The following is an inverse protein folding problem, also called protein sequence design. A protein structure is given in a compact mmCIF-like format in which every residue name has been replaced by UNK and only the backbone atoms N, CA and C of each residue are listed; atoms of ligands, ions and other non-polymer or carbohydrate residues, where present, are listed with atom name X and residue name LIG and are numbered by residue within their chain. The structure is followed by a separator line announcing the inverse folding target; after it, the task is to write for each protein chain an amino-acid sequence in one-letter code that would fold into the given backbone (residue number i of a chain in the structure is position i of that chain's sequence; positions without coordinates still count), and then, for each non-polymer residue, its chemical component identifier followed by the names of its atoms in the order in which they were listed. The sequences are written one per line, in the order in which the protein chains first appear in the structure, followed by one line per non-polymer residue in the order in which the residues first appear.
data_IF_879303364824
#
_entry.id   IF_879303364824
#
_cell.length_a   1.000
_cell.length_b   1.000
_cell.length_c   1.000
_cell.angle_alpha   90.00
_cell.angle_beta   90.00
_cell.angle_gamma   90.00
#
_symmetry.space_group_name_H-M   'P 1'
#
loop_
_entity.id
_entity.type
_entity.pdbx_description
1 polymer ?
#
# COMPACT_ATOMS: atom_id res chain seq x y z
N UNK A 1 18.53 15.98 34.40
CA UNK A 1 19.15 16.03 33.51
C UNK A 1 18.16 15.88 32.13
N UNK A 2 17.77 17.06 31.49
CA UNK A 2 17.17 17.08 30.25
C UNK A 2 17.47 16.65 28.70
N UNK A 3 16.55 15.67 28.63
CA UNK A 3 16.82 14.89 26.85
C UNK A 3 16.43 15.60 26.15
N UNK A 4 17.25 16.27 25.26
CA UNK A 4 16.13 17.27 24.26
C UNK A 4 15.99 16.12 23.15
N UNK A 5 13.96 16.72 23.11
CA UNK A 5 13.51 16.05 22.24
C UNK A 5 13.94 16.41 21.07
N UNK A 6 14.55 15.91 19.97
CA UNK A 6 14.12 15.83 19.05
C UNK A 6 13.12 16.66 17.87
N UNK A 7 12.84 17.27 18.02
CA UNK A 7 11.78 17.56 17.01
C UNK A 7 12.85 17.73 15.20
N UNK A 8 12.75 16.66 14.65
CA UNK A 8 12.70 17.26 13.48
C UNK A 8 12.31 18.12 12.40
N UNK A 9 12.98 18.99 11.97
CA UNK A 9 11.91 19.88 10.77
C UNK A 9 11.63 19.39 9.91
N UNK A 10 10.63 19.76 9.56
CA UNK A 10 9.82 20.03 8.20
C UNK A 10 9.74 18.42 7.15
N UNK A 11 9.23 17.03 7.68
CA UNK A 11 8.74 16.15 6.89
C UNK A 11 7.66 17.04 6.11
N UNK A 12 7.74 16.93 4.86
CA UNK A 12 6.64 17.95 3.92
C UNK A 12 5.47 17.14 4.01
N UNK A 13 3.96 18.14 5.20
CA UNK A 13 3.02 17.22 5.16
C UNK A 13 1.87 16.63 4.05
N UNK A 14 2.69 16.89 2.66
CA UNK A 14 2.32 16.60 1.72
C UNK A 14 3.11 16.30 -0.07
N UNK A 15 3.44 15.34 0.75
CA UNK A 15 3.99 14.59 -0.13
C UNK A 15 3.68 13.82 -1.55
N UNK A 16 2.03 13.02 -0.76
CA UNK A 16 1.22 12.85 -2.48
C UNK A 16 0.23 13.83 -1.82
N UNK A 17 -0.34 14.36 -2.82
CA UNK A 17 -1.54 15.45 -2.86
C UNK A 17 -2.24 15.36 -3.60
N UNK A 18 -3.87 14.97 -3.80
CA UNK A 18 -4.88 14.48 -3.86
C UNK A 18 -5.87 15.76 -4.38
N UNK A 19 -6.46 16.28 -5.25
CA UNK A 19 -6.91 17.64 -5.33
C UNK A 19 -8.30 17.04 -6.26
N UNK A 20 -9.63 17.32 -5.80
CA UNK A 20 -10.53 17.18 -6.63
C UNK A 20 -10.50 16.03 -7.71
N UNK A 21 -10.29 14.61 -7.19
CA UNK A 21 -10.00 13.82 -8.30
C UNK A 21 -11.33 12.91 -8.60
N UNK A 22 -11.60 12.94 -9.38
CA UNK A 22 -12.64 12.01 -9.99
C UNK A 22 -11.96 10.91 -11.15
N UNK A 23 -13.14 10.32 -11.41
CA UNK A 23 -12.86 8.75 -11.86
C UNK A 23 -14.12 8.23 -12.72
N UNK A 24 -14.20 8.61 -13.82
CA UNK A 24 -15.15 7.65 -14.59
C UNK A 24 -15.05 6.84 -15.51
N UNK A 25 -15.46 5.46 -15.51
CA UNK A 25 -15.41 4.95 -16.77
C UNK A 25 -15.95 4.45 -17.66
N UNK A 26 -16.07 4.46 -18.64
CA UNK A 26 -17.04 3.66 -20.18
C UNK A 26 -17.04 2.37 -19.62
N UNK A 27 -18.21 2.33 -19.63
CA UNK A 27 -18.81 0.73 -19.66
C UNK A 27 -19.92 0.47 -20.74
N UNK A 28 -20.05 -0.88 -21.02
CA UNK A 28 -21.12 -1.03 -21.69
C UNK A 28 -22.54 -0.78 -21.54
N UNK A 29 -22.97 0.16 -20.29
CA UNK A 29 -24.22 -0.09 -19.54
C UNK A 29 -23.82 1.27 -19.94
N UNK A 30 -23.06 2.35 -20.15
CA UNK A 30 -23.11 3.47 -19.88
C UNK A 30 -21.87 3.94 -18.98
N UNK A 31 -21.68 5.40 -18.60
CA UNK A 31 -21.12 6.11 -17.42
C UNK A 31 -21.29 5.44 -16.49
N UNK A 32 -19.89 5.10 -15.88
CA UNK A 32 -19.66 4.64 -14.00
C UNK A 32 -18.99 5.26 -13.41
N UNK A 33 -19.32 6.62 -12.57
CA UNK A 33 -18.22 7.28 -12.24
C UNK A 33 -17.92 6.23 -10.73
N UNK A 34 -16.96 5.88 -10.39
CA UNK A 34 -16.38 5.16 -9.82
C UNK A 34 -16.01 6.36 -8.13
N UNK A 35 -15.23 7.34 -8.72
CA UNK A 35 -14.75 7.99 -7.94
C UNK A 35 -15.09 9.80 -7.81
N UNK A 36 -15.67 10.77 -6.71
CA UNK A 36 -16.13 11.79 -7.39
C UNK A 36 -14.84 12.77 -5.89
N UNK A 37 -14.51 13.92 -6.49
CA UNK A 37 -13.96 14.80 -5.25
C UNK A 37 -13.39 14.06 -3.96
N UNK A 38 -11.88 13.56 -4.48
CA UNK A 38 -11.31 12.71 -3.61
C UNK A 38 -9.98 13.91 -3.49
N UNK A 39 -10.34 14.45 -2.27
CA UNK A 39 -9.16 15.31 -1.11
C UNK A 39 -8.48 14.13 -0.89
N UNK A 40 -7.22 14.24 -0.43
CA UNK A 40 -6.35 13.72 0.26
C UNK A 40 -4.84 14.06 -0.17
N UNK A 41 -4.02 14.41 1.42
CA UNK A 41 -2.74 14.38 1.51
C UNK A 41 -2.12 13.38 2.66
N UNK A 42 -1.05 12.82 1.86
CA UNK A 42 -0.50 11.71 2.72
C UNK A 42 1.17 12.37 2.98
N UNK A 43 1.47 12.52 3.90
CA UNK A 43 3.50 12.49 4.18
C UNK A 43 3.77 11.72 3.97
N UNK A 44 5.54 12.36 3.75
CA UNK A 44 6.72 11.81 3.16
C UNK A 44 6.85 10.39 4.69
N UNK A 45 7.06 9.34 4.37
CA UNK A 45 6.81 7.90 5.48
C UNK A 45 5.85 7.43 6.23
N UNK A 46 4.54 8.32 5.72
CA UNK A 46 3.48 7.63 6.52
C UNK A 46 2.69 6.75 5.75
N UNK A 47 2.44 6.01 6.66
CA UNK A 47 1.25 4.77 6.25
C UNK A 47 0.12 4.98 6.31
N UNK A 48 -0.48 4.97 5.41
CA UNK A 48 -1.91 5.01 5.15
C UNK A 48 -2.58 3.75 4.31
N UNK A 49 -3.62 3.51 5.18
CA UNK A 49 -4.76 2.01 4.47
C UNK A 49 -5.87 2.89 3.89
N UNK A 50 -6.26 2.15 2.80
CA UNK A 50 -7.94 3.17 2.38
C UNK A 50 -8.50 1.47 2.77
N UNK A 51 -9.62 1.44 3.36
CA UNK A 51 -10.47 1.44 3.83
C UNK A 51 -12.24 1.68 3.20
N UNK A 52 -12.71 0.35 2.78
CA UNK A 52 -14.63 0.49 2.75
C UNK A 52 -14.57 -0.35 2.20
N UNK A 53 -16.15 -0.87 1.19
CA UNK A 53 -16.72 -2.11 1.09
C UNK A 53 -16.37 -2.51 -0.02
N UNK A 54 -16.53 -3.83 -0.34
CA UNK A 54 -16.14 -4.51 -2.25
C UNK A 54 -16.49 -2.64 -3.03
N UNK A 55 -16.08 -2.97 -4.36
CA UNK A 55 -16.36 -2.23 -4.95
C UNK A 55 -16.36 -0.43 -5.21
N UNK A 56 -16.02 0.27 -3.61
CA UNK A 56 -16.16 1.34 -3.90
C UNK A 56 -15.44 1.75 -4.14
N UNK A 57 -14.05 1.60 -5.09
CA UNK A 57 -13.30 2.12 -5.77
C UNK A 57 -11.80 2.40 -5.60
N UNK A 58 -11.30 1.79 -3.97
CA UNK A 58 -10.21 1.91 -3.28
C UNK A 58 -8.74 1.22 -4.33
N UNK A 59 -9.40 0.18 -4.99
CA UNK A 59 -7.95 -0.22 -5.73
C UNK A 59 -8.42 1.08 -7.16
N UNK A 60 -9.65 1.64 -7.46
CA UNK A 60 -9.08 2.23 -8.73
C UNK A 60 -8.34 3.59 -8.06
N UNK A 61 -8.45 3.96 -6.62
CA UNK A 61 -7.97 5.15 -5.90
C UNK A 61 -6.27 4.89 -6.20
N UNK A 62 -5.91 3.89 -5.85
CA UNK A 62 -4.52 3.07 -5.73
C UNK A 62 -3.74 2.72 -7.28
N UNK A 63 -4.78 2.84 -8.11
CA UNK A 63 -3.84 2.68 -9.81
C UNK A 63 -4.33 4.01 -10.27
N UNK A 64 -4.82 5.36 -9.69
CA UNK A 64 -4.43 6.59 -9.80
C UNK A 64 -3.17 7.19 -9.37
N UNK A 65 -3.00 6.92 -7.97
CA UNK A 65 -1.44 7.60 -7.29
C UNK A 65 -0.72 6.40 -7.56
N UNK A 66 -0.39 5.32 -8.48
CA UNK A 66 0.32 4.22 -9.19
C UNK A 66 1.08 5.34 -10.63
N UNK A 67 -0.14 6.22 -11.02
CA UNK A 67 -0.28 6.13 -12.31
C UNK A 67 -0.82 5.67 -13.49
N UNK A 68 -1.04 4.34 -13.22
CA UNK A 68 -1.82 2.75 -14.48
C UNK A 68 -2.97 3.44 -14.72
N UNK A 69 -3.61 4.45 -14.43
CA UNK A 69 -4.76 5.35 -14.77
C UNK A 69 -4.69 6.62 -14.52
N UNK A 70 -5.49 7.49 -15.56
CA UNK A 70 -5.37 9.06 -15.51
C UNK A 70 -6.74 9.36 -15.15
N UNK A 71 -7.15 10.28 -14.01
CA UNK A 71 -8.26 10.49 -13.55
C UNK A 71 -8.84 11.27 -14.82
N UNK A 72 -10.57 11.61 -14.67
CA UNK A 72 -11.13 12.16 -15.18
C UNK A 72 -10.70 13.83 -15.38
N UNK A 73 -10.84 13.68 -13.64
CA UNK A 73 -10.84 15.49 -13.56
C UNK A 73 -10.26 15.19 -12.15
N UNK A 74 -9.46 16.46 -11.58
CA UNK A 74 -8.53 16.94 -10.96
C UNK A 74 -6.95 16.38 -11.12
N UNK A 75 -6.24 16.77 -10.13
CA UNK A 75 -5.23 16.86 -10.16
C UNK A 75 -4.15 15.54 -8.55
N UNK A 76 -3.54 14.43 -9.37
CA UNK A 76 -2.37 14.17 -8.79
C UNK A 76 -0.57 14.22 -8.53
N UNK A 77 -0.61 14.66 -7.58
CA UNK A 77 1.19 14.88 -7.34
C UNK A 77 1.77 14.37 -6.08
N UNK A 78 2.89 13.75 -6.89
CA UNK A 78 3.64 13.46 -5.71
C UNK A 78 5.23 13.93 -5.85
N UNK A 79 5.83 14.38 -4.30
CA UNK A 79 7.17 14.90 -4.49
C UNK A 79 6.24 16.39 -5.22
N UNK A 80 5.43 16.98 -5.28
CA UNK A 80 5.49 18.15 -6.24
C UNK A 80 5.27 17.95 -7.64
N UNK A 81 5.57 16.98 -8.07
CA UNK A 81 5.07 16.14 -9.57
C UNK A 81 4.45 16.11 -9.86
N UNK A 82 3.40 16.09 -10.77
CA UNK A 82 2.09 15.71 -11.13
C UNK A 82 2.47 14.28 -11.85
N UNK A 83 1.52 13.06 -11.29
CA UNK A 83 1.27 12.34 -11.88
C UNK A 83 1.19 11.63 -13.29
N UNK A 84 1.59 11.81 -14.61
CA UNK A 84 0.96 12.11 -16.00
C UNK A 84 1.41 10.09 -16.51
N UNK A 85 1.53 9.39 -15.95
CA UNK A 85 2.09 7.59 -15.55
C UNK A 85 3.08 6.84 -14.77
N UNK A 86 2.76 5.55 -14.87
CA UNK A 86 3.69 5.30 -14.00
C UNK A 86 5.00 5.20 -13.98
N UNK A 87 5.64 5.05 -12.66
CA UNK A 87 7.27 5.48 -12.43
C UNK A 87 8.14 4.38 -11.30
N UNK A 88 9.42 4.50 -11.37
CA UNK A 88 9.94 3.71 -10.55
C UNK A 88 9.60 4.31 -9.53
N UNK A 89 9.59 5.72 -8.59
CA UNK A 89 9.38 5.83 -7.20
C UNK A 89 8.16 5.37 -6.92
N UNK A 90 7.23 4.75 -7.92
CA UNK A 90 5.43 3.89 -7.32
C UNK A 90 5.96 2.84 -7.62
N UNK A 91 5.94 2.19 -6.78
CA UNK A 91 6.21 0.00 -7.24
C UNK A 91 4.68 -0.39 -6.91
N UNK A 92 4.20 -0.96 -7.06
CA UNK A 92 3.21 -1.45 -6.89
C UNK A 92 3.19 -3.06 -6.88
N UNK A 93 2.71 -3.69 -5.14
CA UNK A 93 2.58 -5.25 -5.24
C UNK A 93 0.94 -5.34 -5.38
N UNK A 94 0.69 -6.38 -6.52
CA UNK A 94 -0.42 -6.43 -6.81
C UNK A 94 -1.15 -7.77 -5.83
N UNK A 95 -2.29 -7.77 -5.47
CA UNK A 95 -3.23 -9.13 -4.85
C UNK A 95 -2.77 -10.13 -5.37
N UNK A 96 -2.34 -10.69 -7.08
CA UNK A 96 -2.02 -11.34 -7.67
C UNK A 96 -0.59 -12.10 -7.43
N UNK A 97 0.62 -11.14 -6.88
CA UNK A 97 1.76 -11.06 -6.75
C UNK A 97 2.21 -10.93 -8.03
N UNK A 98 1.80 -11.21 -9.23
CA UNK A 98 1.93 -10.68 -10.65
C UNK A 98 3.40 -11.38 -10.96
N UNK A 99 3.69 -12.29 -10.38
CA UNK A 99 5.00 -12.90 -10.80
C UNK A 99 4.77 -13.92 -12.35
N UNK A 100 5.71 -13.89 -12.52
CA UNK A 100 6.52 -14.60 -14.08
C UNK A 100 6.46 -15.99 -13.71
N UNK A 101 5.73 -16.50 -13.95
CA UNK A 101 5.27 -18.24 -13.97
C UNK A 101 6.80 -18.71 -14.20
N UNK A 102 7.40 -18.91 -15.03
CA UNK A 102 8.55 -19.44 -15.87
C UNK A 102 9.63 -18.82 -15.76
N UNK A 103 9.77 -17.79 -14.76
CA UNK A 103 10.87 -16.80 -13.89
C UNK A 103 11.05 -17.62 -12.88
N UNK A 104 12.40 -17.81 -12.13
CA UNK A 104 12.79 -18.07 -10.80
C UNK A 104 12.50 -16.73 -9.81
N UNK A 105 12.29 -16.84 -8.47
CA UNK A 105 12.00 -15.89 -7.65
C UNK A 105 13.27 -14.72 -7.99
N UNK A 106 14.84 -15.20 -8.20
CA UNK A 106 15.47 -14.34 -8.38
C UNK A 106 15.40 -13.31 -9.62
N UNK A 107 15.15 -14.47 -10.89
CA UNK A 107 14.98 -13.58 -12.10
C UNK A 107 13.50 -12.87 -11.69
N UNK A 108 12.66 -12.96 -10.94
CA UNK A 108 11.29 -12.33 -11.12
C UNK A 108 11.72 -10.77 -10.38
N UNK A 109 12.57 -10.69 -9.62
CA UNK A 109 13.09 -9.28 -8.75
C UNK A 109 14.10 -8.77 -9.60
N UNK A 110 15.12 -9.79 -10.54
CA UNK A 110 16.49 -8.99 -11.39
C UNK A 110 15.21 -8.13 -12.59
N UNK A 111 14.33 -8.59 -12.83
CA UNK A 111 13.60 -7.68 -14.31
C UNK A 111 13.62 -6.31 -13.58
N UNK A 112 13.09 -5.84 -12.81
CA UNK A 112 12.65 -4.54 -12.24
C UNK A 112 14.13 -3.78 -11.19
N UNK A 113 14.87 -4.96 -11.32
CA UNK A 113 16.20 -3.97 -11.18
C UNK A 113 17.05 -3.57 -12.38
N UNK A 114 16.82 -4.66 -12.98
CA UNK A 114 17.33 -4.19 -14.43
C UNK A 114 16.91 -3.50 -15.63
N UNK A 115 15.43 -2.81 -15.06
CA UNK A 115 14.49 -2.16 -16.41
C UNK A 115 15.23 -0.67 -15.39
N UNK A 116 15.35 -0.65 -13.73
CA UNK A 116 15.45 0.39 -13.56
C UNK A 116 16.95 0.85 -13.62
N UNK A 117 17.88 0.17 -13.17
CA UNK A 117 19.00 0.50 -12.87
C UNK A 117 20.43 0.21 -14.20
N UNK A 118 20.03 -1.08 -15.00
CA UNK A 118 20.32 -1.52 -16.15
C UNK A 118 20.84 -0.41 -17.04
N UNK A 119 21.07 0.57 -16.97
CA UNK A 119 21.74 1.43 -17.85
C UNK A 119 22.93 2.48 -16.90
N UNK A 120 22.89 2.19 -15.84
CA UNK A 120 23.77 3.14 -14.90
C UNK A 120 24.70 1.87 -13.95
N UNK A 121 24.59 0.99 -13.83
CA UNK A 121 24.83 -0.28 -12.68
C UNK A 121 25.81 -1.02 -13.95
N UNK A 122 26.78 -1.87 -13.35
CA UNK A 122 27.25 -3.30 -14.01
C UNK A 122 26.34 -4.20 -13.62
N UNK A 123 26.76 -5.60 -14.41
CA UNK A 123 25.85 -6.73 -13.74
C UNK A 123 25.93 -7.48 -12.88
N UNK A 124 27.32 -6.94 -11.93
CA UNK A 124 27.93 -7.54 -10.56
C UNK A 124 27.13 -6.74 -9.84
N UNK A 125 26.71 -5.93 -10.00
CA UNK A 125 26.00 -4.67 -8.77
C UNK A 125 24.43 -4.96 -9.18
N UNK A 126 23.76 -5.20 -10.28
CA UNK A 126 22.29 -5.78 -10.23
C UNK A 126 22.07 -6.75 -9.72
N UNK A 127 22.89 -8.03 -10.22
CA UNK A 127 23.20 -8.92 -8.96
C UNK A 127 22.86 -9.07 -7.95
N UNK A 128 24.05 -8.14 -7.20
CA UNK A 128 24.06 -8.04 -5.82
C UNK A 128 23.03 -7.03 -5.04
N UNK A 129 21.61 -6.32 -5.60
CA UNK A 129 20.54 -5.42 -5.97
C UNK A 129 19.81 -6.42 -5.77
N UNK A 130 19.64 -7.70 -6.70
CA UNK A 130 18.81 -8.43 -6.45
C UNK A 130 19.01 -9.35 -5.13
N UNK A 131 20.13 -9.87 -5.21
CA UNK A 131 20.21 -10.71 -3.69
C UNK A 131 19.74 -10.26 -2.93
N UNK A 132 20.30 -8.81 -2.27
CA UNK A 132 19.76 -7.72 -0.99
C UNK A 132 18.40 -7.91 -1.02
N UNK A 133 17.56 -7.52 -2.11
CA UNK A 133 16.35 -7.58 -2.07
C UNK A 133 15.01 -8.57 -1.72
N UNK A 134 16.14 -9.84 -2.13
CA UNK A 134 15.68 -11.50 -1.53
C UNK A 134 15.75 -12.07 -0.24
N UNK A 135 17.04 -10.73 0.45
CA UNK A 135 17.79 -11.12 1.78
C UNK A 135 16.56 -10.33 2.68
N UNK A 136 16.01 -9.35 2.44
CA UNK A 136 15.13 -8.06 3.24
C UNK A 136 14.31 -8.83 3.00
N UNK A 137 13.83 -9.89 2.53
CA UNK A 137 12.22 -10.68 3.00
C UNK A 137 12.49 -11.83 3.09
N UNK A 138 13.80 -12.51 3.68
CA UNK A 138 14.09 -13.46 3.87
C UNK A 138 14.00 -14.64 3.06
N UNK A 139 14.30 -14.74 1.82
CA UNK A 139 14.25 -16.03 0.49
C UNK A 139 15.35 -15.91 -0.38
N UNK A 140 16.55 -15.46 0.28
CA UNK A 140 17.88 -16.29 -0.27
C UNK A 140 17.79 -17.27 -0.66
N UNK A 141 17.50 -18.22 0.21
CA UNK A 141 17.36 -19.83 -0.11
C UNK A 141 16.57 -20.34 -0.88
N UNK A 142 15.33 -19.58 -1.40
CA UNK A 142 14.28 -19.86 -2.11
C UNK A 142 15.08 -19.24 -3.70
N UNK A 143 15.74 -18.73 -4.22
CA UNK A 143 16.49 -17.46 -4.97
C UNK A 143 16.24 -18.15 -6.18
N UNK A 144 16.10 -19.31 -6.43
CA UNK A 144 16.33 -20.30 -7.70
C UNK A 144 15.14 -21.40 -8.31
N UNK A 145 14.17 -20.98 -7.34
CA UNK A 145 12.68 -21.62 -7.30
C UNK A 145 11.62 -20.92 -8.26
N UNK A 146 10.72 -21.41 -8.72
CA UNK A 146 9.79 -21.04 -9.26
C UNK A 146 8.31 -20.27 -8.54
N UNK A 147 7.47 -19.87 -9.00
CA UNK A 147 6.45 -19.54 -8.30
C UNK A 147 5.36 -20.58 -7.97
N UNK A 148 5.64 -21.81 -9.01
CA UNK A 148 4.83 -22.62 -8.77
C UNK A 148 5.17 -23.88 -7.76
N UNK A 149 6.92 -24.08 -7.11
CA UNK A 149 7.60 -24.34 -6.22
C UNK A 149 7.41 -23.73 -4.95
N UNK A 150 7.14 -22.68 -4.41
CA UNK A 150 6.89 -21.35 -3.04
C UNK A 150 5.09 -21.24 -3.26
N UNK A 151 5.27 -21.52 -1.80
CA UNK A 151 4.25 -21.23 -1.07
C UNK A 151 3.42 -19.93 -1.34
N UNK A 152 1.96 -19.36 -0.96
CA UNK A 152 1.62 -18.07 -1.29
C UNK A 152 2.24 -16.91 -0.47
N UNK A 153 2.70 -17.24 0.67
CA UNK A 153 3.15 -16.14 1.76
C UNK A 153 4.53 -16.15 0.99
N UNK A 154 5.40 -16.94 0.54
CA UNK A 154 6.80 -16.60 -0.10
C UNK A 154 6.20 -15.62 -1.46
N UNK A 155 5.54 -16.45 -2.68
CA UNK A 155 4.86 -14.96 -3.25
C UNK A 155 4.96 -13.77 -3.26
N UNK A 156 4.26 -13.97 -2.23
CA UNK A 156 3.87 -12.17 -1.66
C UNK A 156 5.27 -11.64 -1.36
N UNK A 157 6.03 -12.39 -0.51
CA UNK A 157 7.17 -11.53 -0.15
C UNK A 157 8.43 -11.38 -1.40
N UNK A 158 8.36 -12.40 -2.44
CA UNK A 158 9.15 -12.25 -3.65
C UNK A 158 8.06 -10.98 -4.79
N UNK A 159 6.84 -11.04 -4.54
CA UNK A 159 6.22 -9.50 -4.96
C UNK A 159 6.94 -8.09 -3.83
N UNK A 160 7.24 -8.28 -2.65
CA UNK A 160 7.51 -6.69 -2.13
C UNK A 160 8.95 -7.19 -2.13
N UNK A 161 9.71 -8.12 -2.68
CA UNK A 161 10.80 -8.05 -3.11
C UNK A 161 11.55 -6.94 -4.16
N UNK A 162 10.70 -7.58 -5.03
CA UNK A 162 10.49 -6.78 -6.83
C UNK A 162 10.26 -5.86 -6.59
N UNK A 163 9.23 -4.89 -5.62
CA UNK A 163 8.84 -3.40 -5.40
C UNK A 163 9.82 -2.93 -4.68
N UNK A 164 10.52 -3.79 -3.82
CA UNK A 164 11.18 -2.52 -3.03
C UNK A 164 12.71 -2.68 -3.69
N UNK A 165 13.19 -3.69 -4.55
CA UNK A 165 13.98 -3.93 -5.24
C UNK A 165 14.52 -2.38 -6.05
N UNK A 166 13.36 -1.21 -6.82
CA UNK A 166 13.10 -0.09 -7.34
C UNK A 166 13.93 0.44 -6.51
N UNK A 167 13.94 0.59 -5.27
CA UNK A 167 14.17 1.82 -4.21
C UNK A 167 13.02 2.77 -4.04
N UNK A 168 11.94 2.43 -4.53
CA UNK A 168 10.87 3.65 -4.38
C UNK A 168 10.74 3.86 -2.85
N UNK A 169 10.00 5.68 -4.00
CA UNK A 169 9.47 6.65 -2.64
C UNK A 169 8.15 6.14 -1.50
N UNK A 170 7.26 5.43 -2.44
CA UNK A 170 6.12 5.15 -2.61
C UNK A 170 5.99 3.63 -2.80
N UNK A 171 5.31 2.86 -1.62
CA UNK A 171 5.18 1.32 -1.84
C UNK A 171 3.48 1.35 -1.97
N UNK A 172 3.00 1.18 -3.20
CA UNK A 172 1.22 0.69 -3.30
C UNK A 172 0.89 -0.49 -2.74
N UNK A 173 0.41 -0.58 -1.85
CA UNK A 173 -0.28 -2.45 -2.45
C UNK A 173 -1.72 -2.63 -1.88
N UNK A 174 -2.36 -3.30 -3.05
CA UNK A 174 -3.15 -4.26 -3.15
C UNK A 174 -3.46 -4.82 -2.45
N UNK A 175 -4.69 -5.06 -1.31
CA UNK A 175 -5.10 -6.53 -0.76
C UNK A 175 -3.91 -7.60 -0.14
N UNK A 176 -2.57 -6.78 0.22
CA UNK A 176 -1.15 -7.84 -0.04
C UNK A 176 -1.26 -9.05 0.99
N UNK A 177 -2.18 -9.34 1.70
CA UNK A 177 -2.26 -10.18 3.58
C UNK A 177 -3.51 -10.91 3.25
N UNK A 178 -4.51 -10.65 1.72
CA UNK A 178 -6.22 -11.46 1.93
C UNK A 178 -5.53 -13.14 1.16
N UNK A 179 -5.09 -13.31 0.63
CA UNK A 179 -4.75 -14.55 0.41
C UNK A 179 -3.73 -15.46 1.56
N UNK A 180 -3.44 -15.11 2.47
CA UNK A 180 -2.77 -15.94 3.72
C UNK A 180 -3.44 -16.21 5.08
N UNK A 181 -2.98 -17.41 5.61
CA UNK A 181 -3.15 -18.11 6.67
C UNK A 181 -3.17 -16.90 7.67
N UNK A 182 -3.39 -16.89 8.90
CA UNK A 182 -3.61 -16.23 10.10
C UNK A 182 -2.06 -15.71 10.56
N UNK A 183 -1.72 -17.12 10.52
CA UNK A 183 -0.14 -17.43 11.58
C UNK A 183 1.13 -16.33 10.07
N UNK A 184 1.10 -16.77 8.70
CA UNK A 184 2.01 -16.53 8.29
C UNK A 184 1.84 -14.62 7.62
N UNK A 185 0.50 -14.36 7.78
CA UNK A 185 -0.15 -12.85 7.57
C UNK A 185 0.50 -12.04 8.80
N UNK A 186 0.18 -12.75 10.35
CA UNK A 186 0.82 -11.84 10.76
C UNK A 186 2.21 -11.85 11.28
N UNK A 187 2.93 -12.80 10.74
CA UNK A 187 4.71 -12.38 10.12
C UNK A 187 4.81 -11.86 9.04
N UNK A 188 4.00 -11.46 8.18
CA UNK A 188 4.45 -10.81 7.04
C UNK A 188 4.16 -10.06 7.51
N UNK A 189 3.53 -9.20 8.13
CA UNK A 189 2.67 -7.86 8.14
C UNK A 189 3.80 -7.26 9.20
N UNK A 190 4.70 -7.89 10.55
CA UNK A 190 5.57 -7.82 11.48
C UNK A 190 6.76 -6.90 10.48
N UNK A 191 6.71 -7.95 9.55
CA UNK A 191 8.30 -8.01 8.56
C UNK A 191 8.17 -6.73 7.65
N UNK A 192 6.67 -6.58 7.02
CA UNK A 192 6.47 -5.29 6.60
C UNK A 192 6.81 -3.53 7.52
N UNK A 193 6.40 -3.95 8.52
CA UNK A 193 6.29 -2.62 9.38
C UNK A 193 8.41 -2.54 9.79
N UNK A 194 8.75 -3.56 9.35
CA UNK A 194 10.90 -3.71 9.97
C UNK A 194 11.22 -3.02 8.64
N UNK A 195 10.70 -3.30 7.44
CA UNK A 195 10.82 -2.72 6.48
C UNK A 195 10.71 -1.85 6.27
N UNK A 196 9.35 -1.14 6.40
CA UNK A 196 9.21 0.44 5.83
C UNK A 196 9.79 0.99 7.04
N UNK A 197 9.84 1.01 8.18
CA UNK A 197 10.59 1.50 9.28
C UNK A 197 11.93 1.68 8.82
N UNK A 198 13.19 0.82 8.05
CA UNK A 198 14.78 0.62 7.46
C UNK A 198 14.27 1.49 6.15
N UNK A 199 13.51 1.30 5.30
CA UNK A 199 13.89 1.71 3.83
C UNK A 199 12.94 3.58 3.75
N UNK A 200 12.35 3.79 5.14
CA UNK A 200 11.32 5.00 5.17
C UNK A 200 10.77 5.02 3.69
N UNK A 201 10.02 4.32 3.26
CA UNK A 201 9.17 4.26 1.93
C UNK A 201 7.67 5.05 2.68
N UNK A 202 7.18 5.81 1.55
CA UNK A 202 5.47 5.73 2.06
C UNK A 202 4.59 4.92 1.66
N UNK A 203 3.82 4.52 2.26
CA UNK A 203 2.93 2.81 2.02
C UNK A 203 1.34 3.71 1.77
N UNK A 204 0.53 3.22 0.96
CA UNK A 204 -0.68 3.03 0.51
C UNK A 204 -1.28 2.25 0.57
N UNK A 205 -1.92 1.18 1.40
CA UNK A 205 -2.33 0.02 1.27
C UNK A 205 -3.97 0.32 1.13
N UNK A 206 -4.17 -1.13 0.49
CA UNK A 206 -5.73 -1.31 0.20
C UNK A 206 -5.94 -2.56 1.29
N UNK A 207 -7.05 -2.50 2.04
CA UNK A 207 -7.60 -3.87 2.53
C UNK A 207 -9.00 -3.52 3.33
N UNK A 208 -9.76 -4.65 2.86
CA UNK A 208 -10.89 -4.98 3.70
C UNK A 208 -10.88 -5.40 5.47
N UNK A 209 -9.26 -5.44 6.04
CA UNK A 209 -9.08 -6.22 7.08
C UNK A 209 -9.55 -4.76 8.24
N UNK A 210 -9.74 -4.76 9.23
CA UNK A 210 -9.93 -3.49 10.32
C UNK A 210 -8.82 -3.87 11.27
N UNK A 211 -8.39 -5.13 11.44
CA UNK A 211 -7.23 -5.16 12.23
C UNK A 211 -6.16 -4.71 11.61
N UNK A 212 -5.84 -4.99 10.49
CA UNK A 212 -4.83 -4.75 9.57
C UNK A 212 -4.29 -3.29 9.47
N UNK A 213 -5.92 -2.54 9.00
CA UNK A 213 -5.66 -1.18 9.04
C UNK A 213 -5.23 -0.30 10.07
N UNK A 214 -5.81 -0.26 11.52
CA UNK A 214 -5.58 -0.18 13.08
C UNK A 214 -3.88 -0.50 12.93
N UNK A 215 -3.80 -1.63 13.15
CA UNK A 215 -2.44 -2.40 13.15
C UNK A 215 -0.89 -1.39 12.70
N UNK A 216 -1.55 -1.22 10.89
CA UNK A 216 -0.25 -1.15 10.02
C UNK A 216 -0.55 0.54 10.01
N UNK A 217 -1.26 1.46 10.42
CA UNK A 217 -1.46 2.24 9.47
C UNK A 217 -1.15 3.43 10.58
N UNK A 218 -0.26 4.60 9.99
CA UNK A 218 -0.64 6.13 10.99
C UNK A 218 -1.56 6.94 10.39
N UNK A 219 -2.70 6.51 9.45
CA UNK A 219 -3.79 7.28 9.21
C UNK A 219 -4.35 6.26 8.16
N UNK A 220 -6.04 6.05 8.13
CA UNK A 220 -6.84 5.29 7.60
C UNK A 220 -7.84 6.58 7.15
N UNK A 221 -7.99 6.09 5.71
CA UNK A 221 -9.04 6.94 4.85
C UNK A 221 -10.45 6.00 4.16
N UNK A 222 -11.25 6.29 4.54
CA UNK A 222 -12.83 5.49 4.74
C UNK A 222 -13.22 6.19 3.61
N UNK A 223 -13.60 5.15 2.60
CA UNK A 223 -14.36 5.46 1.47
C UNK A 223 -16.43 5.43 1.81
N UNK A 224 -16.46 6.11 1.05
CA UNK A 224 -17.85 5.73 0.97
C UNK A 224 -18.67 4.81 0.23
N UNK A 225 -19.62 4.19 0.40
CA UNK A 225 -20.30 3.39 -1.20
C UNK A 225 -20.52 4.19 -2.00
N UNK A 226 -19.81 2.56 -3.46
CA UNK A 226 -20.25 3.48 -4.35
C UNK A 226 -21.94 3.14 -4.91
N UNK A 227 -21.91 4.07 -6.05
CA UNK A 227 -21.39 4.88 -7.22
C UNK A 227 -20.86 5.77 -6.99
N UNK A 228 -19.89 6.60 -7.38
CA UNK A 228 -19.10 7.98 -7.00
C UNK A 228 -18.81 8.00 -5.37
N UNK A 229 -17.79 7.22 -5.15
CA UNK A 229 -17.27 6.91 -4.01
C UNK A 229 -16.50 8.26 -3.31
N UNK A 230 -16.39 9.10 -2.17
CA UNK A 230 -15.87 9.70 -1.61
C UNK A 230 -14.96 9.66 -0.33
N UNK A 231 -13.90 10.01 -0.11
CA UNK A 231 -13.57 9.66 1.36
C UNK A 231 -14.71 10.70 2.41
N UNK A 232 -14.87 9.20 2.93
CA UNK A 232 -16.07 9.40 4.12
C UNK A 232 -15.50 10.20 5.55
N UNK A 233 -14.42 9.72 5.82
CA UNK A 233 -13.56 10.00 6.76
C UNK A 233 -12.36 9.80 7.29
N UNK A 234 -11.35 10.27 7.53
CA UNK A 234 -10.02 10.19 7.81
C UNK A 234 -9.78 10.04 9.30
N UNK A 235 -9.67 9.14 9.59
CA UNK A 235 -8.62 8.45 10.65
C UNK A 235 -7.50 8.80 11.35
N UNK A 236 -7.07 9.50 11.91
CA UNK A 236 -5.25 9.46 12.37
C UNK A 236 -5.33 8.21 13.60
N UNK A 237 -4.75 7.54 13.49
CA UNK A 237 -3.59 6.77 14.28
C UNK A 237 -2.64 6.73 15.16
N UNK A 238 -2.87 7.35 16.77
CA UNK A 238 -1.81 7.71 17.53
C UNK A 238 -1.15 6.97 18.01
N UNK A 239 -0.65 5.66 17.37
CA UNK A 239 -0.01 4.04 18.24
C UNK A 239 1.31 4.38 17.84
N UNK A 240 2.39 4.68 19.00
CA UNK A 240 3.72 4.75 18.76
C UNK A 240 4.21 3.26 17.66
N UNK A 241 5.20 3.95 17.35
CA UNK A 241 5.75 2.58 16.55
C UNK A 241 7.01 2.36 17.75
N UNK A 242 8.07 0.87 17.43
CA UNK A 242 7.49 -0.39 17.29
C UNK A 242 5.79 -0.93 17.48
N UNK A 243 4.90 -1.35 17.18
CA UNK A 243 3.96 -1.98 17.61
C UNK A 243 4.04 -3.33 17.91
N UNK A 244 3.57 -3.66 18.95
CA UNK A 244 3.62 -5.25 19.81
C UNK A 244 2.26 -5.47 19.53
N UNK A 245 1.04 -6.56 19.23
CA UNK A 245 0.29 -7.02 18.74
C UNK A 245 -0.07 -7.76 20.11
N UNK A 246 0.72 -7.79 21.01
CA UNK A 246 0.30 -8.73 22.29
C UNK A 246 -0.25 -7.30 23.05
N UNK A 247 0.87 -6.58 22.98
CA UNK A 247 0.37 -4.97 23.84
C UNK A 247 -0.86 -4.36 23.27
N UNK A 248 -1.22 -4.24 21.72
CA UNK A 248 -2.09 -3.27 21.23
C UNK A 248 -3.48 -4.15 22.16
N UNK A 249 -3.65 -5.70 21.72
CA UNK A 249 -4.89 -5.96 22.57
C UNK A 249 -5.46 -5.33 23.44
N UNK A 250 -4.78 -5.01 24.21
CA UNK A 250 -5.67 -4.42 25.52
C UNK A 250 -5.05 -2.74 25.87
N UNK A 251 -4.75 -2.41 24.35
CA UNK A 251 -4.48 -0.84 24.70
C UNK A 251 -5.77 0.13 23.55
N UNK A 252 -5.98 1.36 24.38
CA UNK A 252 -7.06 1.80 24.70
C UNK A 252 -7.67 2.43 23.26
N UNK A 253 -6.10 3.28 23.17
CA UNK A 253 -6.24 4.04 21.08
C UNK A 253 -6.54 3.09 20.27
N UNK A 254 -6.10 1.70 20.25
CA UNK A 254 -6.07 1.20 19.62
C UNK A 254 -7.92 0.10 19.22
N UNK A 255 -8.42 -0.40 20.56
CA UNK A 255 -9.33 -0.69 20.58
C UNK A 255 -10.70 0.86 20.35
N UNK A 256 -10.31 2.02 20.45
CA UNK A 256 -11.07 3.04 20.00
C UNK A 256 -10.47 3.38 18.20
N UNK A 257 -9.51 3.31 17.84
CA UNK A 257 -9.53 3.02 16.50
C UNK A 257 -10.16 2.00 15.87
N UNK A 258 -10.25 0.83 16.02
CA UNK A 258 -10.97 0.00 15.65
C UNK A 258 -12.36 0.53 16.02
N UNK A 259 -13.11 0.27 16.54
CA UNK A 259 -14.43 0.58 16.80
C UNK A 259 -14.58 1.94 16.18
N UNK A 260 -14.02 2.94 15.76
CA UNK A 260 -14.54 3.97 14.85
C UNK A 260 -14.43 3.06 13.18
N UNK A 261 -13.74 2.37 13.21
CA UNK A 261 -13.33 2.09 11.80
C UNK A 261 -14.83 1.13 11.49
N UNK A 262 -14.96 0.72 12.64
CA UNK A 262 -16.00 -0.81 12.42
C UNK A 262 -17.79 0.45 12.63
N UNK A 263 -17.33 1.17 13.27
CA UNK A 263 -18.92 1.83 13.23
C UNK A 263 -19.60 2.89 12.17
N UNK A 264 -18.07 3.40 11.41
CA UNK A 264 -17.93 3.91 10.04
C UNK A 264 -18.52 2.81 8.96
N UNK A 265 -17.82 1.66 8.70
CA UNK A 265 -18.33 0.51 7.83
C UNK A 265 -19.77 0.05 7.98
N UNK A 266 -20.63 -0.22 9.45
CA UNK A 266 -21.87 -0.61 9.93
C UNK A 266 -22.49 0.92 9.56
N UNK A 267 -22.17 1.77 9.50
CA UNK A 267 -23.23 3.03 9.34
C UNK A 267 -24.19 3.50 8.17
N UNK A 268 -22.57 2.92 7.12
CA UNK A 268 -23.13 3.07 5.89
C UNK A 268 -23.50 2.44 5.13
N UNK A 269 -23.56 0.92 5.65
CA UNK A 269 -24.08 -0.29 4.98
C UNK A 269 -25.97 0.05 5.14
N UNK A 270 -25.97 0.17 6.24
CA UNK A 270 -27.71 0.22 6.62
C UNK A 270 -28.30 1.73 5.57
N UNK A 271 -27.44 2.09 4.49
CA UNK A 271 -28.17 2.85 3.68
C UNK A 271 -28.83 2.05 2.48
N UNK A 272 -28.25 1.40 2.09
CA UNK A 272 -28.42 0.35 1.20
C UNK A 272 -28.89 -1.05 1.08
N UNK A 273 -29.07 -1.19 2.49
CA UNK A 273 -30.13 -2.47 2.20
C UNK A 273 -32.01 -1.86 2.75
N UNK A 274 -31.93 -0.20 2.31
CA UNK A 274 -33.54 0.03 2.39
C UNK A 274 -33.83 0.56 0.92
N UNK A 275 -32.65 0.57 -0.32
CA UNK A 275 -33.31 1.19 -1.25
C UNK A 275 -33.16 -0.32 -2.20
N UNK A 276 -33.26 -1.63 -2.00
CA UNK A 276 -33.29 -2.58 -3.10
C UNK A 276 -34.91 -3.27 -3.26
#
# INVERSE_FOLDING_TARGET
MNHPTLHNPSLSTKFIQIQGVEQTFTTTKGLFPALRDINLNIARGEFVSLIGHSGCGKSTLLNLIAGLTTPTAGNLLCANKEIKGPGPERAVVFQNHSLLPWLTCHANVHLAVERVFGKQETKAQLQARTAAALELVGLSHAAHKRPGEISGGMKQRVGIARALSMEPQVLLMDEPFGALDALTRAKLQDELLDIVARTRSTVVMVTHDVDEAVLLSDQIVMLTNGPAATIGEVLKVPLARPRNRVALAEDRDYQHCRKAVIDFLYTRQGHVEKAA
#
